data_IF_947975689327
#
_entry.id   IF_947975689327
#
_cell.length_a   1.000
_cell.length_b   1.000
_cell.length_c   1.000
_cell.angle_alpha   90.00
_cell.angle_beta   90.00
_cell.angle_gamma   90.00
#
_symmetry.space_group_name_H-M   'P 1'
#
loop_
_entity.id
_entity.type
_entity.pdbx_description
1 polymer ?
#
# COMPACT_ATOMS: atom_id res chain seq x y z
N UNK A 1 -0.32 -8.91 4.95
CA UNK A 1 -1.21 -10.02 4.11
C UNK A 1 -2.11 -10.61 5.28
N UNK A 2 -1.44 -11.24 5.79
CA UNK A 2 -2.00 -12.35 6.75
C UNK A 2 -3.03 -11.15 8.08
N UNK A 3 -2.71 -10.41 9.05
CA UNK A 3 -3.13 -9.42 9.62
C UNK A 3 -5.00 -9.08 9.31
N UNK A 4 -4.29 -8.12 8.21
CA UNK A 4 -5.60 -7.39 7.14
C UNK A 4 -6.11 -8.26 6.43
N UNK A 5 -6.03 -8.96 5.70
CA UNK A 5 -6.76 -10.06 4.83
C UNK A 5 -8.14 -11.02 5.66
N UNK A 6 -7.00 -11.14 6.86
CA UNK A 6 -7.86 -12.46 8.16
C UNK A 6 -8.71 -11.55 8.82
N UNK A 7 -8.54 -10.53 9.00
CA UNK A 7 -9.48 -9.20 9.68
C UNK A 7 -11.07 -8.71 8.74
N UNK A 8 -10.30 -8.72 7.15
CA UNK A 8 -11.24 -8.60 6.40
C UNK A 8 -12.51 -9.86 6.50
N UNK A 9 -11.74 -11.22 6.31
CA UNK A 9 -12.48 -12.07 6.27
C UNK A 9 -13.61 -12.28 7.41
N UNK A 10 -12.68 -12.29 8.58
CA UNK A 10 -13.96 -11.78 9.82
C UNK A 10 -14.93 -11.04 10.02
N UNK A 11 -14.86 -9.55 9.46
CA UNK A 11 -15.90 -8.69 8.98
C UNK A 11 -16.63 -8.84 8.18
N UNK A 12 -16.74 -9.98 6.90
CA UNK A 12 -17.74 -10.39 6.04
C UNK A 12 -17.13 -9.37 4.59
N UNK A 13 -16.28 -8.59 4.80
CA UNK A 13 -15.41 -7.99 3.77
C UNK A 13 -14.62 -8.77 2.84
N UNK A 14 -14.38 -8.15 1.72
CA UNK A 14 -13.68 -8.70 0.89
C UNK A 14 -11.95 -8.69 0.91
N UNK A 15 -11.37 -9.84 0.69
CA UNK A 15 -10.14 -9.79 1.12
C UNK A 15 -9.08 -8.34 -0.23
N UNK A 16 -8.34 -8.33 -0.67
CA UNK A 16 -7.19 -7.73 -1.90
C UNK A 16 -6.32 -9.10 -2.13
N UNK A 17 -6.34 -9.70 -3.67
CA UNK A 17 -5.50 -10.27 -3.83
C UNK A 17 -3.81 -9.75 -4.22
N UNK A 18 -3.22 -10.37 -3.58
CA UNK A 18 -1.77 -10.15 -4.19
C UNK A 18 -1.06 -10.96 -5.52
N UNK A 19 -0.60 -10.50 -6.14
CA UNK A 19 -0.01 -11.09 -7.72
C UNK A 19 0.54 -12.31 -7.68
N UNK A 20 0.74 -13.27 -6.54
CA UNK A 20 0.97 -14.33 -6.28
C UNK A 20 -0.04 -15.01 -5.39
N UNK A 21 -0.24 -16.24 -5.75
CA UNK A 21 -0.96 -17.55 -4.91
C UNK A 21 -2.36 -17.01 -4.91
N UNK A 22 -3.03 -16.69 -5.46
CA UNK A 22 -4.70 -16.57 -5.64
C UNK A 22 -5.31 -17.61 -6.54
N UNK A 23 -6.47 -18.03 -6.54
CA UNK A 23 -6.96 -18.73 -7.27
C UNK A 23 -8.67 -17.98 -7.87
N UNK A 24 -8.80 -18.40 -9.07
CA UNK A 24 -9.91 -17.84 -9.22
C UNK A 24 -11.08 -18.77 -10.37
N UNK A 25 -12.28 -19.09 -9.68
CA UNK A 25 -13.20 -19.83 -10.58
C UNK A 25 -13.63 -19.40 -11.33
N UNK A 26 -13.35 -20.95 -12.56
CA UNK A 26 -13.65 -20.78 -14.16
C UNK A 26 -14.48 -19.88 -14.76
N UNK A 27 -15.65 -20.19 -13.68
CA UNK A 27 -16.66 -19.42 -14.25
C UNK A 27 -16.69 -17.50 -14.15
N UNK A 28 -15.80 -16.98 -13.42
CA UNK A 28 -15.70 -15.50 -13.02
C UNK A 28 -14.60 -15.23 -13.80
N UNK A 29 -13.61 -16.23 -14.64
CA UNK A 29 -12.69 -15.50 -15.77
C UNK A 29 -14.05 -16.19 -17.29
N UNK A 30 -14.89 -17.13 -17.19
CA UNK A 30 -15.66 -16.72 -18.57
C UNK A 30 -16.92 -16.17 -18.56
N UNK A 31 -17.77 -15.33 -17.45
CA UNK A 31 -18.15 -14.41 -17.56
C UNK A 31 -17.64 -13.22 -17.60
N UNK A 32 -16.36 -13.06 -17.38
CA UNK A 32 -15.79 -11.42 -17.91
C UNK A 32 -15.13 -11.70 -19.39
N UNK A 33 -15.42 -13.06 -20.56
CA UNK A 33 -14.84 -13.12 -21.48
C UNK A 33 -13.38 -13.53 -21.42
N UNK A 34 -12.75 -13.57 -20.13
CA UNK A 34 -11.22 -14.26 -20.04
C UNK A 34 -10.61 -13.08 -19.32
N UNK A 35 -9.26 -12.86 -19.14
CA UNK A 35 -8.43 -12.06 -18.04
C UNK A 35 -8.24 -10.53 -18.70
N UNK A 36 -9.73 -9.88 -18.58
CA UNK A 36 -9.40 -8.26 -18.73
C UNK A 36 -8.46 -7.61 -17.84
N UNK A 37 -7.91 -7.88 -17.15
CA UNK A 37 -7.03 -6.93 -16.08
C UNK A 37 -5.73 -6.90 -16.32
N UNK A 38 -5.33 -5.74 -16.79
CA UNK A 38 -3.77 -5.19 -17.84
C UNK A 38 -3.17 -3.99 -17.52
N UNK A 39 -3.52 -3.38 -15.73
CA UNK A 39 -2.96 -2.57 -15.19
C UNK A 39 -1.69 -2.96 -14.69
N UNK A 40 -0.79 -1.88 -14.37
CA UNK A 40 0.49 -2.33 -13.74
C UNK A 40 0.31 -3.20 -12.33
N UNK A 41 -1.17 -3.50 -12.07
CA UNK A 41 -1.25 -4.07 -10.49
C UNK A 41 -2.77 -4.96 -10.69
N UNK A 42 -2.55 -5.83 -11.74
CA UNK A 42 -3.80 -6.38 -12.27
C UNK A 42 -4.60 -6.65 -11.19
N UNK A 43 -3.65 -7.06 -10.48
CA UNK A 43 -4.18 -8.11 -8.58
C UNK A 43 -5.00 -7.33 -7.92
N UNK A 44 -4.92 -5.94 -7.84
CA UNK A 44 -5.58 -4.87 -7.35
C UNK A 44 -6.54 -4.21 -7.98
N UNK A 45 -6.14 -4.13 -9.93
CA UNK A 45 -7.84 -3.96 -10.49
C UNK A 45 -8.12 -5.20 -10.31
N UNK A 46 -8.30 -6.50 -10.59
CA UNK A 46 -9.05 -7.76 -9.99
C UNK A 46 -10.04 -7.34 -9.11
N UNK A 47 -9.47 -7.09 -7.97
CA UNK A 47 -9.79 -7.69 -6.29
C UNK A 47 -11.17 -6.15 -6.53
N UNK A 48 -10.55 -4.61 -7.22
CA UNK A 48 -11.47 -3.46 -7.44
C UNK A 48 -12.60 -4.24 -7.92
N UNK A 49 -12.22 -4.55 -9.21
CA UNK A 49 -13.48 -4.71 -10.27
C UNK A 49 -14.68 -5.51 -9.07
N UNK A 50 -14.38 -6.71 -8.74
CA UNK A 50 -14.59 -7.99 -8.21
C UNK A 50 -15.53 -7.50 -7.05
N UNK A 51 -14.55 -6.64 -6.37
CA UNK A 51 -15.73 -5.89 -5.36
C UNK A 51 -16.61 -4.81 -5.67
N UNK A 52 -16.15 -4.12 -6.66
CA UNK A 52 -17.18 -3.70 -7.48
C UNK A 52 -18.58 -4.16 -7.97
N UNK A 53 -18.82 -5.50 -8.41
CA UNK A 53 -19.63 -6.32 -8.77
C UNK A 53 -19.90 -6.51 -7.80
N UNK A 54 -19.98 -6.73 -6.34
CA UNK A 54 -20.38 -6.95 -5.08
C UNK A 54 -19.89 -8.71 -5.27
N UNK A 55 -18.78 -9.34 -5.70
CA UNK A 55 -18.17 -10.32 -5.16
C UNK A 55 -17.09 -10.25 -4.11
N UNK A 56 -16.93 -11.61 -3.56
CA UNK A 56 -16.39 -11.70 -2.31
C UNK A 56 -14.93 -12.30 -1.91
N UNK A 57 -13.76 -12.16 -2.06
CA UNK A 57 -12.48 -12.53 -2.39
C UNK A 57 -12.32 -12.89 -0.89
N UNK A 58 -11.90 -14.02 -0.76
CA UNK A 58 -11.65 -14.93 0.94
C UNK A 58 -10.26 -15.31 0.73
N UNK A 59 -9.74 -15.31 2.11
CA UNK A 59 -8.35 -15.51 2.43
C UNK A 59 -7.73 -16.81 3.23
N UNK A 60 -6.88 -17.41 2.03
CA UNK A 60 -6.84 -19.04 3.25
C UNK A 60 -5.49 -18.65 3.70
N UNK A 61 -5.63 -18.69 5.05
CA UNK A 61 -4.78 -18.49 5.87
C UNK A 61 -3.71 -19.72 6.10
N UNK A 62 -4.26 -20.64 5.75
CA UNK A 62 -3.18 -22.24 5.98
C UNK A 62 -2.29 -22.19 4.38
N UNK A 63 -2.81 -21.68 3.58
CA UNK A 63 -1.71 -22.06 2.07
C UNK A 63 -1.11 -20.88 1.74
N UNK A 64 0.39 -21.89 2.44
CA UNK A 64 1.64 -20.55 2.34
C UNK A 64 2.44 -20.92 1.28
N UNK A 65 2.65 -19.37 0.72
CA UNK A 65 3.88 -19.79 -0.72
C UNK A 65 4.83 -18.77 -0.21
N UNK A 66 5.62 -19.32 -0.93
CA UNK A 66 7.37 -18.75 -0.62
C UNK A 66 7.83 -17.73 -2.25
N UNK A 67 7.92 -17.05 -2.01
CA UNK A 67 8.41 -16.08 -2.98
C UNK A 67 9.35 -15.26 -3.06
N UNK A 68 10.56 -14.96 -4.46
CA UNK A 68 11.82 -14.81 -3.89
C UNK A 68 11.52 -12.88 -4.54
N UNK A 69 11.92 -11.93 -3.49
CA UNK A 69 12.18 -10.73 -2.80
C UNK A 69 13.32 -10.35 -3.50
N UNK A 70 13.28 -9.04 -4.41
CA UNK A 70 14.56 -8.40 -4.91
C UNK A 70 15.72 -7.88 -3.44
N UNK A 71 16.50 -8.17 -3.78
CA UNK A 71 17.74 -8.39 -2.81
C UNK A 71 18.30 -7.10 -3.05
N UNK A 72 18.71 -6.39 -4.00
CA UNK A 72 18.88 -5.03 -4.38
C UNK A 72 18.33 -4.04 -4.13
N UNK A 73 18.86 -2.61 -3.70
CA UNK A 73 17.65 -1.68 -3.31
C UNK A 73 17.26 -0.78 -5.04
N UNK A 74 18.15 -1.35 -5.92
CA UNK A 74 17.33 -0.49 -7.49
C UNK A 74 16.48 -1.62 -7.71
N UNK A 75 16.39 -2.70 -7.35
CA UNK A 75 15.53 -3.73 -7.99
C UNK A 75 13.80 -3.39 -7.01
N UNK A 76 14.11 -3.22 -5.92
CA UNK A 76 13.05 -3.00 -4.90
C UNK A 76 12.65 -1.53 -5.52
N UNK A 77 13.14 -0.53 -5.48
CA UNK A 77 12.70 0.98 -6.00
C UNK A 77 11.98 0.87 -7.00
N UNK A 78 12.39 0.08 -8.41
CA UNK A 78 11.56 -0.63 -9.56
C UNK A 78 10.17 -1.26 -9.66
N UNK A 79 10.55 -2.18 -8.46
CA UNK A 79 8.95 -2.77 -8.44
C UNK A 79 8.60 -1.59 -7.90
N UNK A 80 8.26 -1.02 -6.34
CA UNK A 80 8.24 0.17 -5.61
C UNK A 80 6.94 1.23 -6.81
N UNK A 81 7.96 1.61 -7.66
CA UNK A 81 7.87 2.60 -8.29
C UNK A 81 6.59 1.78 -9.42
N UNK A 82 6.69 0.73 -9.80
CA UNK A 82 5.25 0.57 -10.40
C UNK A 82 4.25 -0.34 -9.93
N UNK A 83 4.45 -0.56 -8.40
CA UNK A 83 3.27 -0.53 -7.61
C UNK A 83 2.32 0.79 -7.28
N UNK A 84 3.32 1.81 -7.04
CA UNK A 84 2.77 3.10 -6.94
C UNK A 84 1.80 3.72 -8.24
N UNK A 85 2.63 3.67 -9.35
CA UNK A 85 2.07 3.68 -10.39
C UNK A 85 0.91 2.93 -10.66
N UNK A 86 0.70 1.30 -10.35
CA UNK A 86 -0.34 0.72 -10.90
C UNK A 86 -1.82 0.72 -9.71
N UNK A 87 -1.40 1.43 -8.51
CA UNK A 87 -2.33 1.69 -7.52
C UNK A 87 -3.22 3.02 -8.33
N UNK A 88 -2.13 3.85 -8.34
CA UNK A 88 -2.95 5.23 -9.24
C UNK A 88 -3.52 4.82 -10.36
N UNK A 89 -3.23 4.14 -11.26
CA UNK A 89 -4.10 3.94 -12.28
C UNK A 89 -5.63 2.93 -11.69
N UNK A 90 -5.10 2.21 -11.10
CA UNK A 90 -6.56 1.78 -10.41
C UNK A 90 -7.42 2.05 -9.60
N UNK A 91 -6.94 3.53 -9.07
CA UNK A 91 -7.80 4.39 -8.57
C UNK A 91 -8.37 5.08 -9.81
N UNK A 92 -8.13 5.69 -10.87
CA UNK A 92 -8.19 6.30 -11.77
C UNK A 92 -9.91 5.68 -12.51
N UNK A 93 -9.11 4.26 -12.42
CA UNK A 93 -10.58 3.57 -13.36
C UNK A 93 -11.74 3.20 -12.46
N UNK A 94 -11.01 2.63 -11.21
CA UNK A 94 -11.96 2.03 -10.15
C UNK A 94 -12.81 3.34 -8.99
N UNK A 95 -11.96 4.28 -9.11
CA UNK A 95 -11.82 4.76 -7.69
C UNK A 95 -13.89 5.14 -7.67
N UNK A 96 -14.42 5.70 -8.99
CA UNK A 96 -15.65 6.26 -8.68
C UNK A 96 -16.78 5.09 -8.95
N UNK A 97 -16.41 3.59 -9.54
CA UNK A 97 -17.01 2.10 -9.14
C UNK A 97 -17.31 1.97 -7.69
N UNK A 98 -16.32 1.84 -6.74
CA UNK A 98 -16.08 2.13 -5.63
C UNK A 98 -16.97 2.67 -4.47
N UNK A 99 -16.54 4.12 -4.88
CA UNK A 99 -17.48 5.30 -4.10
C UNK A 99 -18.71 4.96 -4.51
N UNK A 100 -19.44 4.69 -5.84
CA UNK A 100 -21.07 4.64 -5.74
C UNK A 100 -21.05 2.93 -5.06
N UNK A 101 -20.72 2.37 -4.92
CA UNK A 101 -20.72 1.10 -4.12
C UNK A 101 -20.77 1.60 -2.17
N UNK A 102 -19.88 2.40 -2.40
CA UNK A 102 -19.48 3.15 -0.61
C UNK A 102 -21.50 3.80 -0.72
N UNK A 103 -21.77 4.92 -1.36
CA UNK A 103 -23.10 4.98 -1.19
C UNK A 103 -24.43 4.30 -1.53
N UNK A 104 -24.14 3.05 -1.81
CA UNK A 104 -24.82 2.03 -1.49
C UNK A 104 -24.99 1.35 -0.33
N UNK A 105 -24.23 1.58 0.60
CA UNK A 105 -24.05 1.14 1.34
C UNK A 105 -22.54 -0.23 1.70
N UNK A 106 -21.97 -0.63 1.16
CA UNK A 106 -21.15 -1.36 0.63
C UNK A 106 -20.07 -1.36 1.52
N UNK A 107 -19.62 -2.00 2.77
CA UNK A 107 -18.77 -1.69 3.45
C UNK A 107 -17.54 -1.97 2.56
N UNK A 108 -17.33 -3.36 2.01
CA UNK A 108 -16.27 -3.73 1.14
C UNK A 108 -15.61 -3.10 0.28
N UNK A 109 -16.95 -2.15 -0.26
CA UNK A 109 -16.74 -1.06 -1.54
C UNK A 109 -15.59 0.11 -0.91
N UNK A 110 -15.79 0.43 0.74
CA UNK A 110 -15.41 1.30 1.30
C UNK A 110 -14.12 1.28 1.64
N UNK A 111 -13.71 -0.11 1.69
CA UNK A 111 -12.75 -0.67 2.53
C UNK A 111 -11.06 -1.09 0.97
N UNK A 112 -11.83 -1.26 -0.09
CA UNK A 112 -11.24 -1.25 -1.12
C UNK A 112 -11.08 0.15 -1.53
N UNK A 113 -11.79 1.32 -1.77
CA UNK A 113 -11.49 2.79 -1.76
C UNK A 113 -10.64 3.40 -1.01
N UNK A 114 -10.28 3.07 0.31
CA UNK A 114 -9.76 3.22 0.71
C UNK A 114 -8.66 2.76 0.94
N UNK A 115 -8.07 1.50 0.87
CA UNK A 115 -7.11 0.73 0.09
C UNK A 115 -6.46 1.27 -1.01
N UNK A 116 -7.05 1.54 -2.11
CA UNK A 116 -6.42 1.94 -3.25
C UNK A 116 -6.50 3.74 -3.40
N UNK A 117 -7.11 4.29 -2.52
CA UNK A 117 -7.29 5.84 -2.45
C UNK A 117 -5.42 6.35 -2.49
N UNK A 118 -5.00 6.93 -2.84
CA UNK A 118 -3.68 7.87 -2.97
C UNK A 118 -3.84 8.67 -1.45
N UNK A 119 -3.99 8.26 -0.42
CA UNK A 119 -3.88 8.63 0.75
C UNK A 119 -2.38 9.44 1.54
N UNK A 120 -1.73 8.65 0.78
CA UNK A 120 -0.20 8.63 0.93
C UNK A 120 0.42 10.37 0.25
N UNK A 121 -0.59 10.48 -0.78
CA UNK A 121 -0.48 12.03 -1.48
C UNK A 121 -0.93 12.95 -0.42
N UNK A 122 -2.32 12.77 0.52
CA UNK A 122 -2.28 13.85 1.67
C UNK A 122 -1.50 13.77 2.22
N UNK A 123 -1.02 12.99 2.93
CA UNK A 123 0.12 13.31 3.63
C UNK A 123 1.48 14.00 3.48
N UNK A 124 1.59 13.60 2.13
CA UNK A 124 2.77 14.18 0.96
C UNK A 124 3.00 15.74 0.87
N UNK A 125 1.40 15.99 0.49
CA UNK A 125 1.03 17.47 0.10
C UNK A 125 1.04 17.88 1.76
N UNK A 126 0.62 17.61 2.91
CA UNK A 126 0.69 18.10 4.06
C UNK A 126 2.15 18.42 4.03
N UNK A 127 3.36 17.66 4.11
CA UNK A 127 4.67 17.66 4.38
C UNK A 127 5.31 18.46 3.46
N UNK A 128 4.70 18.58 1.94
CA UNK A 128 5.37 19.38 1.27
C UNK A 128 4.37 21.09 1.71
N UNK A 129 3.22 21.51 1.79
CA UNK A 129 2.98 22.66 1.96
C UNK A 129 3.77 23.11 3.62
N UNK A 130 4.10 21.94 4.51
CA UNK A 130 5.35 22.06 5.64
C UNK A 130 6.66 22.80 5.06
N UNK A 131 7.22 22.16 4.31
CA UNK A 131 8.66 22.59 3.85
C UNK A 131 8.66 23.52 3.10
N UNK A 132 7.27 24.13 2.05
CA UNK A 132 7.39 25.06 1.72
C UNK A 132 6.80 26.69 3.18
N UNK A 133 6.00 26.52 3.87
CA UNK A 133 6.02 27.13 4.74
C UNK A 133 6.39 27.32 5.81
N UNK A 134 7.48 26.57 6.10
CA UNK A 134 8.55 26.59 7.14
C UNK A 134 9.50 27.88 6.65
N UNK A 135 10.48 27.81 5.81
CA UNK A 135 11.47 28.50 5.03
C UNK A 135 10.06 30.13 4.90
N UNK A 136 9.54 30.18 4.39
CA UNK A 136 8.64 31.45 4.46
C UNK A 136 8.16 32.21 5.59
N UNK A 137 7.48 31.48 6.64
CA UNK A 137 7.47 31.44 8.16
C UNK A 137 9.03 32.16 8.89
N UNK A 138 9.57 31.64 8.56
CA UNK A 138 11.85 31.86 8.64
C UNK A 138 11.55 33.11 8.25
N UNK A 139 11.53 33.73 6.96
CA UNK A 139 11.97 34.56 6.29
C UNK A 139 11.16 35.83 6.55
N UNK A 140 9.74 35.80 7.11
CA UNK A 140 8.82 36.42 7.81
C UNK A 140 8.85 36.88 9.10
N UNK A 141 9.52 36.17 10.27
CA UNK A 141 10.01 36.29 11.38
C UNK A 141 8.45 35.67 11.75
N UNK A 142 7.50 35.52 11.57
CA UNK A 142 6.16 34.81 11.72
C UNK A 142 6.34 33.81 12.97
N UNK A 143 5.43 34.55 13.93
CA UNK A 143 5.42 33.73 15.28
C UNK A 143 5.33 32.42 15.40
N UNK A 144 4.24 31.57 14.09
CA UNK A 144 3.75 30.48 14.06
C UNK A 144 4.62 29.28 13.43
N UNK A 145 6.34 29.89 13.17
CA UNK A 145 7.46 28.68 12.78
C UNK A 145 7.65 27.81 13.80
N UNK A 146 7.66 28.22 14.48
CA UNK A 146 7.66 27.08 15.60
C UNK A 146 6.72 25.99 15.65
N UNK A 147 5.47 25.94 15.39
CA UNK A 147 4.28 25.49 15.63
C UNK A 147 4.33 24.54 14.07
N UNK A 148 4.90 24.81 13.24
CA UNK A 148 5.21 24.26 11.87
C UNK A 148 6.23 23.33 11.99
N UNK A 149 7.45 23.67 12.68
CA UNK A 149 8.45 23.17 12.83
C UNK A 149 8.08 21.89 13.69
N UNK A 150 7.52 22.27 14.70
CA UNK A 150 6.63 20.83 15.33
C UNK A 150 5.87 20.02 14.96
N UNK A 151 5.18 20.16 14.14
CA UNK A 151 3.85 19.82 13.23
C UNK A 151 4.67 18.89 12.41
N UNK A 152 5.48 19.06 11.72
CA UNK A 152 6.71 18.53 11.03
C UNK A 152 7.12 17.43 11.97
N UNK A 153 7.82 17.22 12.39
CA UNK A 153 8.73 16.53 13.61
C UNK A 153 7.67 15.49 13.90
N UNK A 154 6.22 16.11 14.58
CA UNK A 154 5.60 15.52 14.99
C UNK A 154 4.62 14.24 14.00
N UNK A 155 5.18 14.87 12.71
CA UNK A 155 4.06 13.59 11.21
C UNK A 155 5.38 13.17 11.43
N UNK A 156 6.27 12.89 11.44
CA UNK A 156 7.21 12.28 11.09
C UNK A 156 7.84 11.29 12.37
N UNK A 157 7.74 11.28 13.41
CA UNK A 157 7.82 10.14 14.95
C UNK A 157 6.56 9.81 14.58
N UNK A 158 5.78 9.86 14.43
CA UNK A 158 4.35 9.66 14.15
C UNK A 158 4.15 7.99 13.20
N UNK A 159 4.40 8.61 12.19
CA UNK A 159 5.44 7.49 10.99
C UNK A 159 5.47 6.67 11.49
N UNK A 160 7.14 6.67 11.72
CA UNK A 160 7.99 5.97 12.08
C UNK A 160 7.85 5.17 13.48
N UNK A 161 6.86 5.46 14.23
CA UNK A 161 6.32 4.68 15.48
C UNK A 161 5.05 3.80 14.77
N UNK A 162 4.48 4.47 13.83
CA UNK A 162 3.53 3.54 13.54
C UNK A 162 4.03 2.40 12.99
N UNK A 163 5.48 2.26 11.89
CA UNK A 163 5.77 1.59 11.06
C UNK A 163 6.55 0.48 12.22
N UNK A 164 7.03 1.19 13.46
CA UNK A 164 7.93 0.30 13.95
C UNK A 164 6.78 -0.74 15.03
N UNK A 165 6.16 -0.49 15.45
CA UNK A 165 4.55 -1.10 16.08
C UNK A 165 4.39 -2.40 15.08
N UNK A 166 4.11 -1.94 13.44
CA UNK A 166 3.78 -2.53 13.09
C UNK A 166 4.80 -3.91 12.84
N UNK A 167 5.23 -3.20 12.62
CA UNK A 167 7.02 -4.36 12.11
C UNK A 167 7.19 -5.26 13.67
N UNK A 168 7.34 -4.64 14.85
CA UNK A 168 7.54 -5.59 16.24
C UNK A 168 6.18 -6.35 16.47
N UNK A 169 5.02 -6.09 16.32
CA UNK A 169 3.76 -7.13 15.91
C UNK A 169 4.35 -7.69 14.95
N UNK A 170 4.63 -7.74 14.12
CA UNK A 170 4.85 -8.80 12.63
C UNK A 170 5.87 -9.59 13.44
N UNK A 171 7.23 -8.98 14.12
CA UNK A 171 8.13 -9.70 14.54
C UNK A 171 7.86 -10.92 15.67
N UNK A 172 7.09 -10.00 16.48
CA UNK A 172 6.61 -11.08 17.54
C UNK A 172 5.54 -12.18 17.39
N UNK A 173 5.15 -11.90 16.00
CA UNK A 173 3.60 -12.87 15.93
C UNK A 173 4.28 -14.02 14.91
N UNK A 174 5.25 -13.74 14.57
CA UNK A 174 5.72 -14.32 12.82
C UNK A 174 7.35 -14.73 13.79
N UNK A 175 7.72 -14.69 14.81
CA UNK A 175 8.83 -14.78 14.73
C UNK A 175 9.55 -15.95 14.30
N UNK A 176 8.76 -17.11 14.13
CA UNK A 176 9.59 -18.65 13.66
C UNK A 176 9.32 -18.30 12.13
N UNK A 177 8.90 -17.92 11.77
CA UNK A 177 8.44 -18.28 10.53
C UNK A 177 9.77 -16.85 9.38
N UNK A 178 10.27 -15.94 10.61
CA UNK A 178 11.26 -14.77 9.93
C UNK A 178 12.58 -15.67 9.49
N UNK A 179 13.03 -16.17 8.80
CA UNK A 179 14.42 -17.03 8.94
C UNK A 179 15.60 -15.85 8.44
N UNK A 180 15.87 -15.84 9.84
CA UNK A 180 16.86 -15.14 9.60
C UNK A 180 17.41 -14.84 11.50
N UNK A 181 18.91 -14.73 11.47
CA UNK A 181 19.86 -14.84 12.94
C UNK A 181 18.75 -13.66 13.87
N UNK A 182 18.28 -13.94 15.24
CA UNK A 182 17.69 -12.90 15.72
C UNK A 182 18.20 -11.62 15.65
N UNK A 183 19.25 -10.83 15.60
CA UNK A 183 19.99 -9.79 15.89
C UNK A 183 19.58 -8.54 14.73
N UNK A 184 19.32 -9.98 13.66
CA UNK A 184 19.05 -8.67 12.44
C UNK A 184 17.44 -8.87 12.54
N UNK A 185 16.85 -9.61 13.35
CA UNK A 185 15.44 -9.80 13.17
C UNK A 185 15.06 -8.07 13.77
N UNK A 186 15.70 -7.79 15.15
CA UNK A 186 15.86 -6.46 16.18
C UNK A 186 16.71 -5.69 15.44
N UNK A 187 17.50 -5.46 14.39
CA UNK A 187 17.73 -4.40 13.51
C UNK A 187 17.05 -4.13 12.29
N UNK A 188 16.53 -5.09 11.92
CA UNK A 188 15.39 -4.54 10.96
C UNK A 188 13.80 -3.92 11.74
N UNK A 189 13.77 -4.14 13.11
CA UNK A 189 12.59 -3.21 13.74
C UNK A 189 13.00 -1.97 13.33
N UNK A 190 14.15 -1.41 13.47
CA UNK A 190 14.85 -0.06 13.36
C UNK A 190 14.22 0.61 11.77
N UNK A 191 15.23 -0.58 11.22
CA UNK A 191 14.91 -0.07 10.01
C UNK A 191 14.20 -0.37 8.85
N UNK A 192 12.78 -1.20 9.38
CA UNK A 192 11.47 -1.26 8.77
C UNK A 192 10.77 -0.04 8.01
N UNK A 193 10.95 1.03 9.42
CA UNK A 193 9.79 2.21 8.99
C UNK A 193 11.03 3.13 8.10
N UNK A 194 12.16 3.14 8.26
CA UNK A 194 13.10 3.82 7.33
C UNK A 194 12.66 3.52 5.98
N UNK A 195 12.85 1.91 5.53
CA UNK A 195 12.66 1.48 4.76
C UNK A 195 10.88 1.59 3.94
N UNK A 196 9.82 1.79 4.74
CA UNK A 196 8.62 2.15 4.39
C UNK A 196 8.34 3.77 4.11
N UNK A 197 9.28 4.55 4.74
CA UNK A 197 9.19 5.64 4.55
C UNK A 197 9.90 6.06 2.81
N UNK A 198 10.45 5.55 2.49
CA UNK A 198 11.39 5.45 1.25
C UNK A 198 10.03 5.20 0.10
N UNK A 199 8.93 4.97 0.17
CA UNK A 199 7.34 5.01 -0.41
C UNK A 199 7.33 6.61 -0.66
N UNK A 200 7.32 7.21 0.18
CA UNK A 200 7.37 8.58 -0.27
C UNK A 200 7.70 9.12 -1.32
N UNK A 201 9.07 9.26 -1.32
CA UNK A 201 9.29 10.04 -2.54
C UNK A 201 9.54 9.31 -4.15
N UNK A 202 9.29 7.28 -4.06
CA UNK A 202 8.48 7.01 -4.96
C UNK A 202 7.14 7.12 -5.36
N UNK A 203 6.22 7.73 -4.71
CA UNK A 203 4.59 7.90 -4.53
C UNK A 203 4.99 9.31 -5.52
N UNK A 204 5.41 10.43 -5.50
CA UNK A 204 5.40 11.05 -6.10
C UNK A 204 6.20 11.42 -7.65
N UNK A 205 7.46 10.23 -7.59
CA UNK A 205 7.93 10.05 -8.99
C UNK A 205 6.75 9.33 -9.53
N UNK A 206 6.50 8.35 -8.70
CA UNK A 206 5.26 7.31 -10.05
C UNK A 206 4.24 8.45 -10.54
N UNK A 207 3.91 9.56 -9.85
CA UNK A 207 2.83 10.67 -10.32
C UNK A 207 3.31 11.03 -12.05
N UNK A 208 4.59 11.16 -11.77
CA UNK A 208 4.92 12.08 -13.08
C UNK A 208 5.05 11.03 -13.87
N UNK A 209 6.46 10.06 -13.90
CA UNK A 209 6.81 9.08 -14.54
C UNK A 209 6.10 7.77 -15.07
N UNK A 210 6.34 8.20 -16.89
CA UNK A 210 5.86 6.86 -17.15
C UNK A 210 6.65 5.38 -16.93
N UNK A 211 5.78 4.14 -16.59
CA UNK A 211 6.46 3.65 -16.20
C UNK A 211 5.71 2.05 -16.81
N UNK A 212 6.70 0.99 -17.40
CA UNK A 212 6.04 0.22 -18.28
C UNK A 212 6.49 -1.36 -17.17
N UNK A 213 5.90 -2.03 -17.64
CA UNK A 213 6.48 -3.76 -16.86
C UNK A 213 7.36 -4.13 -17.41
N UNK A 214 8.58 -4.34 -16.66
CA UNK A 214 9.67 -5.14 -17.44
C UNK A 214 9.80 -5.88 -15.85
N UNK A 215 10.34 -7.48 -16.37
CA UNK A 215 10.49 -8.53 -15.29
C UNK A 215 11.74 -8.02 -15.01
N UNK A 216 12.04 -8.46 -13.66
CA UNK A 216 12.94 -8.36 -12.27
C UNK A 216 13.83 -9.10 -12.43
N UNK A 217 15.20 -8.79 -13.29
CA UNK A 217 16.38 -10.01 -13.26
C UNK A 217 16.52 -10.23 -11.78
N UNK A 218 16.53 -11.34 -11.49
CA UNK A 218 17.13 -12.46 -10.12
C UNK A 218 18.41 -12.85 -10.40
#
# INVERSE_FOLDING_TARGET
ARYLNNSRMQLGTSCAISGTGFLVGANVIEGNGGWIHHLLTEDIEFTCDSVSKGMKIGYASKAVLYDEQPTKFSQSYTQRLRWAKGFYQVFANYGGKLLKGVLKGSFSCLDMFMTVMPAMLLTLLSVLINVVAIPVAIATDAPETAILVQALIQTLVNFYGLFFILGLLTAITEWDQIHCVWYKKVLYLFTFPVFMLSYVPIAIIALFKKVEWKPIKH
#
